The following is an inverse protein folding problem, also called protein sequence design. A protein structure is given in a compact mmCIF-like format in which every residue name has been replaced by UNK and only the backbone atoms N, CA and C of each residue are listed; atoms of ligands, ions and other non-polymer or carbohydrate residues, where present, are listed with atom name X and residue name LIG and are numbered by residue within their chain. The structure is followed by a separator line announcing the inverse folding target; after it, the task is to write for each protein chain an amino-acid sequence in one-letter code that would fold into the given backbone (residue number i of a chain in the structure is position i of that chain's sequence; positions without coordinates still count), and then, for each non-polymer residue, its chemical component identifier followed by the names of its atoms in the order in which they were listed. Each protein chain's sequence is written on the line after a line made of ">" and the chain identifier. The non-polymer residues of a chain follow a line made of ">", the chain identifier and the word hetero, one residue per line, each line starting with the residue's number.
data_IF_687410359285
#
_entry.id   IF_687410359285
#
_cell.length_a   1.000
_cell.length_b   1.000
_cell.length_c   1.000
_cell.angle_alpha   90.00
_cell.angle_beta   90.00
_cell.angle_gamma   90.00
#
_symmetry.space_group_name_H-M   'P 1'
#
loop_
_entity.id
_entity.type
_entity.pdbx_description
1 polymer ?
#
# COMPACT_ATOMS: atom_id res chain seq x y z
N UNK A 1 2.55 -34.90 -19.26
CA UNK A 1 1.75 -35.39 -20.13
C UNK A 1 1.09 -36.50 -20.36
N UNK A 2 1.75 -37.66 -20.72
CA UNK A 2 0.84 -38.81 -20.46
C UNK A 2 -0.34 -38.90 -19.61
N UNK A 3 -0.31 -38.62 -18.31
CA UNK A 3 -1.60 -38.42 -17.18
C UNK A 3 -2.31 -37.76 -17.21
N UNK A 4 -2.13 -36.63 -18.09
CA UNK A 4 -2.79 -35.38 -18.48
C UNK A 4 -4.40 -35.64 -19.18
N UNK A 5 -3.66 -36.99 -20.45
CA UNK A 5 -4.53 -37.25 -21.57
C UNK A 5 -5.27 -37.91 -21.00
N UNK A 6 -5.18 -39.25 -20.10
CA UNK A 6 -5.85 -40.09 -19.11
C UNK A 6 -7.39 -39.29 -18.88
N UNK A 7 -6.72 -37.65 -17.49
CA UNK A 7 -8.17 -37.43 -17.42
C UNK A 7 -8.83 -36.85 -17.65
N UNK A 8 -8.29 -36.22 -19.03
CA UNK A 8 -9.62 -35.63 -20.54
C UNK A 8 -10.33 -36.50 -20.81
N UNK A 9 -9.75 -37.61 -21.31
CA UNK A 9 -10.06 -39.34 -21.87
C UNK A 9 -11.76 -39.41 -20.75
N UNK A 10 -11.19 -39.70 -19.88
CA UNK A 10 -12.50 -40.10 -18.66
C UNK A 10 -13.70 -38.98 -18.53
N UNK A 11 -13.19 -37.67 -18.80
CA UNK A 11 -14.42 -37.19 -18.94
C UNK A 11 -15.10 -36.75 -20.42
N UNK A 12 -14.87 -38.10 -21.12
CA UNK A 12 -15.60 -38.21 -22.37
C UNK A 12 -16.58 -39.15 -22.55
N UNK A 13 -16.54 -39.97 -21.04
CA UNK A 13 -17.59 -41.16 -21.60
C UNK A 13 -19.09 -40.97 -21.34
N UNK A 14 -19.40 -40.70 -22.44
CA UNK A 14 -20.78 -40.67 -22.74
C UNK A 14 -21.83 -41.21 -21.89
N UNK A 15 -22.88 -40.57 -20.65
CA UNK A 15 -23.62 -41.23 -20.13
C UNK A 15 -24.71 -41.55 -20.44
N UNK A 16 -24.81 -42.99 -21.35
CA UNK A 16 -25.86 -43.69 -22.15
C UNK A 16 -27.48 -43.29 -21.44
N UNK A 17 -28.01 -42.49 -21.38
CA UNK A 17 -29.41 -42.28 -21.37
C UNK A 17 -30.14 -41.67 -21.69
N UNK A 18 -30.92 -41.68 -23.15
CA UNK A 18 -32.09 -41.34 -23.57
C UNK A 18 -32.35 -39.48 -23.45
N UNK A 19 -32.35 -39.08 -24.91
CA UNK A 19 -32.81 -38.26 -25.90
C UNK A 19 -32.39 -37.79 -27.41
N UNK A 20 -32.85 -38.69 -28.24
CA UNK A 20 -32.26 -38.33 -29.68
C UNK A 20 -31.59 -37.22 -30.57
N UNK A 21 -32.34 -36.18 -29.64
CA UNK A 21 -32.44 -34.78 -30.30
C UNK A 21 -31.40 -33.86 -30.32
N UNK A 22 -30.68 -34.19 -29.19
CA UNK A 22 -29.92 -33.02 -28.87
C UNK A 22 -28.03 -33.33 -29.28
N UNK A 23 -28.16 -34.60 -29.76
CA UNK A 23 -26.69 -34.90 -29.67
C UNK A 23 -25.78 -34.56 -31.35
N UNK A 24 -26.70 -33.71 -31.69
CA UNK A 24 -26.04 -33.12 -33.09
C UNK A 24 -24.47 -31.65 -32.85
N UNK A 25 -25.87 -31.28 -31.81
CA UNK A 25 -25.05 -29.95 -31.39
C UNK A 25 -23.46 -30.10 -30.49
N UNK A 26 -24.09 -31.43 -29.90
CA UNK A 26 -23.08 -31.61 -28.49
C UNK A 26 -21.62 -32.21 -29.47
N UNK A 27 -21.95 -33.01 -30.67
CA UNK A 27 -20.94 -33.38 -31.50
C UNK A 27 -20.09 -32.40 -31.89
N UNK A 28 -20.82 -31.80 -32.72
CA UNK A 28 -20.49 -29.94 -33.13
C UNK A 28 -18.92 -29.57 -32.21
N UNK A 29 -19.38 -29.33 -30.67
CA UNK A 29 -19.20 -28.62 -29.98
C UNK A 29 -17.74 -28.96 -29.75
N UNK A 30 -17.93 -30.67 -29.83
CA UNK A 30 -16.53 -31.70 -29.53
C UNK A 30 -15.88 -31.52 -30.61
N UNK A 31 -16.00 -31.81 -31.50
CA UNK A 31 -15.27 -31.12 -32.64
C UNK A 31 -14.40 -29.65 -32.59
N UNK A 32 -14.96 -29.12 -32.81
CA UNK A 32 -14.80 -27.92 -32.80
C UNK A 32 -13.57 -27.52 -31.68
N UNK A 33 -13.77 -27.81 -30.10
CA UNK A 33 -12.87 -28.19 -28.97
C UNK A 33 -11.80 -28.66 -29.62
N UNK A 34 -11.61 -29.83 -30.36
CA UNK A 34 -10.74 -30.43 -30.01
C UNK A 34 -9.34 -29.86 -31.38
N UNK A 35 -9.80 -29.29 -32.33
CA UNK A 35 -9.59 -28.61 -33.34
C UNK A 35 -8.61 -27.39 -33.10
N UNK A 36 -9.54 -26.63 -31.83
CA UNK A 36 -8.79 -25.82 -31.49
C UNK A 36 -7.97 -25.74 -30.81
N UNK A 37 -8.05 -26.53 -29.28
CA UNK A 37 -7.23 -27.15 -28.36
C UNK A 37 -6.02 -28.04 -29.67
N UNK A 38 -6.10 -28.70 -30.47
CA UNK A 38 -4.69 -28.96 -31.37
C UNK A 38 -4.05 -27.80 -31.96
N UNK A 39 -4.68 -26.74 -32.51
CA UNK A 39 -4.09 -25.30 -32.87
C UNK A 39 -3.42 -24.91 -31.84
N UNK A 40 -3.83 -24.89 -30.48
CA UNK A 40 -3.69 -24.16 -29.43
C UNK A 40 -2.35 -24.79 -29.15
N UNK A 41 -1.94 -26.27 -28.86
CA UNK A 41 -0.78 -26.85 -28.70
C UNK A 41 0.01 -26.82 -29.66
N UNK A 42 -0.04 -26.83 -30.71
CA UNK A 42 0.44 -26.85 -31.93
C UNK A 42 1.09 -25.19 -32.21
N UNK A 43 0.47 -24.39 -32.21
CA UNK A 43 1.09 -23.18 -31.86
C UNK A 43 2.18 -22.70 -30.85
N UNK A 44 1.59 -23.50 -29.57
CA UNK A 44 2.80 -23.34 -28.48
C UNK A 44 3.99 -23.90 -29.23
N UNK A 45 3.66 -25.53 -29.32
CA UNK A 45 4.91 -26.27 -30.20
C UNK A 45 6.05 -25.47 -30.94
N UNK A 46 5.14 -24.20 -31.75
CA UNK A 46 5.77 -23.85 -33.11
C UNK A 46 6.40 -22.81 -32.20
N UNK A 47 5.87 -22.23 -31.49
CA UNK A 47 6.65 -20.79 -30.54
C UNK A 47 7.74 -21.14 -29.59
N UNK A 48 7.96 -22.47 -29.55
CA UNK A 48 8.23 -22.98 -28.95
C UNK A 48 9.85 -23.61 -29.46
N UNK A 49 9.99 -23.91 -30.50
CA UNK A 49 10.68 -24.36 -31.65
C UNK A 49 11.64 -23.35 -32.56
N UNK A 50 10.48 -22.69 -32.98
CA UNK A 50 10.97 -21.37 -33.79
C UNK A 50 11.43 -20.25 -33.01
N UNK A 51 11.39 -20.14 -31.71
CA UNK A 51 11.77 -19.34 -30.57
C UNK A 51 12.80 -17.91 -31.56
N UNK A 52 13.80 -18.67 -31.81
CA UNK A 52 15.11 -17.48 -32.24
C UNK A 52 14.73 -16.84 -33.52
N UNK A 53 13.90 -17.65 -34.56
CA UNK A 53 13.48 -17.20 -35.68
C UNK A 53 12.72 -16.08 -35.86
N UNK A 54 11.54 -16.55 -34.44
CA UNK A 54 10.32 -15.43 -33.94
C UNK A 54 11.03 -14.31 -33.47
N UNK A 55 12.19 -13.94 -32.86
CA UNK A 55 12.85 -13.16 -31.98
C UNK A 55 13.60 -12.11 -33.36
N UNK A 56 13.63 -13.15 -34.55
CA UNK A 56 14.37 -12.26 -35.80
C UNK A 56 13.49 -11.43 -36.32
N UNK A 57 11.93 -12.30 -36.58
CA UNK A 57 11.02 -11.43 -37.59
C UNK A 57 10.04 -10.34 -36.60
N UNK A 58 10.06 -10.60 -35.44
CA UNK A 58 9.06 -9.62 -34.61
C UNK A 58 10.37 -8.02 -33.58
N UNK A 59 11.35 -8.09 -34.52
CA UNK A 59 11.85 -6.35 -33.62
C UNK A 59 10.91 -5.24 -34.24
N UNK A 60 9.97 -5.51 -35.23
CA UNK A 60 9.37 -3.97 -35.52
C UNK A 60 7.87 -4.16 -34.32
N UNK A 61 7.37 -5.12 -33.90
CA UNK A 61 6.09 -4.89 -33.20
C UNK A 61 5.95 -4.46 -31.71
N UNK A 62 7.61 -5.37 -31.40
CA UNK A 62 7.82 -4.79 -30.02
C UNK A 62 9.01 -3.74 -29.50
N UNK A 63 9.45 -3.17 -30.11
CA UNK A 63 10.69 -1.89 -30.11
C UNK A 63 9.63 -0.86 -29.29
N UNK A 64 8.59 -0.93 -29.42
CA UNK A 64 7.92 0.70 -28.66
C UNK A 64 7.55 0.89 -27.23
N UNK A 65 8.23 -0.54 -26.17
CA UNK A 65 8.08 0.13 -24.87
C UNK A 65 9.11 -0.77 -24.27
N UNK A 66 10.57 -0.62 -24.85
CA UNK A 66 11.81 -0.43 -24.42
C UNK A 66 11.82 0.81 -23.57
N UNK A 67 11.42 0.64 -22.58
CA UNK A 67 11.07 1.45 -20.89
C UNK A 67 12.91 1.54 -21.50
N UNK A 68 13.62 2.78 -21.52
CA UNK A 68 15.25 2.97 -21.06
C UNK A 68 15.16 2.10 -19.53
N UNK A 69 15.94 1.23 -19.24
CA UNK A 69 15.99 1.13 -18.40
C UNK A 69 17.23 2.09 -17.79
N UNK A 70 16.90 3.34 -17.28
CA UNK A 70 17.58 4.33 -17.17
C UNK A 70 17.90 3.46 -15.60
N UNK A 71 19.47 3.84 -15.75
CA UNK A 71 20.66 3.06 -14.60
C UNK A 71 20.37 3.63 -13.66
N UNK A 72 20.25 3.08 -12.30
CA UNK A 72 19.83 3.18 -10.89
C UNK A 72 20.78 4.11 -10.56
N UNK A 73 20.77 5.48 -9.98
CA UNK A 73 21.24 6.50 -10.19
C UNK A 73 21.95 5.98 -8.34
N UNK A 74 22.97 6.74 -8.44
CA UNK A 74 23.95 6.07 -6.78
C UNK A 74 22.97 6.31 -5.66
N UNK A 75 22.07 7.59 -6.25
CA UNK A 75 21.14 7.54 -4.94
C UNK A 75 19.69 6.50 -4.62
N UNK A 76 19.83 5.69 -5.71
CA UNK A 76 18.57 5.03 -5.84
C UNK A 76 19.50 3.60 -5.01
N UNK A 77 20.74 3.54 -5.46
CA UNK A 77 21.60 2.24 -5.04
C UNK A 77 21.69 2.79 -3.11
N UNK A 78 22.18 4.03 -2.80
CA UNK A 78 21.91 4.38 -1.25
C UNK A 78 20.85 4.58 -0.55
N UNK A 79 19.86 4.66 -1.27
CA UNK A 79 17.96 4.49 -1.12
C UNK A 79 17.79 2.86 -0.53
N UNK A 80 18.02 2.14 -1.58
CA UNK A 80 17.67 0.61 -1.27
C UNK A 80 19.09 -0.37 -0.60
N UNK A 81 20.29 0.09 0.01
CA UNK A 81 20.75 -0.69 1.11
C UNK A 81 20.53 0.10 2.54
N UNK A 82 20.27 0.95 2.14
CA UNK A 82 18.82 1.72 3.64
C UNK A 82 17.82 1.58 3.95
N UNK A 83 17.15 0.80 2.98
CA UNK A 83 15.85 -0.14 3.16
C UNK A 83 16.31 -0.97 3.16
N UNK A 84 17.14 -1.83 3.05
CA UNK A 84 17.54 -3.60 3.25
C UNK A 84 18.37 -3.22 4.70
N UNK A 85 19.00 -2.67 5.54
CA UNK A 85 19.28 -2.54 6.54
C UNK A 85 18.21 -2.40 7.77
N UNK A 86 16.76 -1.33 7.35
CA UNK A 86 16.02 -1.23 7.31
C UNK A 86 14.96 -2.58 8.07
N UNK A 87 14.94 -3.09 7.02
CA UNK A 87 14.40 -5.04 6.76
C UNK A 87 14.99 -5.78 7.65
N UNK A 88 16.33 -5.64 7.46
CA UNK A 88 17.17 -6.87 8.56
C UNK A 88 17.19 -6.13 9.79
N UNK A 89 16.98 -5.44 10.46
CA UNK A 89 16.50 -4.78 11.96
C UNK A 89 15.69 -4.83 12.21
N UNK A 90 14.35 -5.03 11.32
CA UNK A 90 13.02 -4.76 11.65
C UNK A 90 12.68 -6.81 12.11
N UNK A 91 13.69 -7.44 11.24
CA UNK A 91 13.58 -9.11 10.82
C UNK A 91 14.17 -9.13 12.29
N UNK A 92 15.70 -8.77 12.97
CA UNK A 92 16.29 -9.26 13.98
C UNK A 92 15.38 -8.94 15.39
N UNK A 93 14.36 -7.63 15.62
CA UNK A 93 13.15 -7.49 15.77
C UNK A 93 12.40 -8.42 16.44
N UNK A 94 12.16 -8.78 15.31
CA UNK A 94 10.94 -9.57 15.09
C UNK A 94 11.45 -10.86 16.27
N UNK A 95 12.50 -11.89 15.29
CA UNK A 95 12.92 -12.74 16.42
C UNK A 95 13.48 -12.30 17.59
N UNK A 96 14.06 -11.63 18.02
CA UNK A 96 14.12 -11.17 19.47
C UNK A 96 12.98 -10.95 20.20
N UNK A 97 11.54 -10.53 19.68
CA UNK A 97 10.66 -10.73 20.42
C UNK A 97 9.89 -12.07 20.83
N UNK A 98 10.23 -12.43 19.42
CA UNK A 98 9.70 -14.56 19.67
C UNK A 98 10.22 -15.17 20.68
N UNK A 99 11.72 -14.83 20.59
CA UNK A 99 12.34 -15.24 21.65
C UNK A 99 12.22 -15.14 23.09
N UNK A 100 11.62 -13.83 23.14
CA UNK A 100 10.56 -13.35 24.50
C UNK A 100 9.75 -14.10 24.91
N UNK A 101 8.80 -14.09 23.68
CA UNK A 101 7.05 -14.97 24.36
C UNK A 101 7.70 -16.63 24.65
N UNK A 102 9.00 -17.54 23.80
CA UNK A 102 9.13 -18.64 24.30
C UNK A 102 9.58 -18.72 25.58
N UNK A 103 10.38 -17.67 26.33
CA UNK A 103 10.68 -17.38 27.45
C UNK A 103 9.66 -17.35 28.66
N UNK A 104 8.84 -16.54 27.77
CA UNK A 104 7.47 -15.99 28.81
C UNK A 104 6.39 -17.41 28.96
N UNK A 105 6.42 -18.01 27.80
CA UNK A 105 5.97 -19.28 28.16
C UNK A 105 6.46 -20.55 28.72
N UNK A 106 8.04 -20.94 28.56
CA UNK A 106 8.10 -21.52 29.28
C UNK A 106 8.17 -21.13 30.79
N UNK A 107 8.20 -20.17 31.02
CA UNK A 107 7.69 -19.57 32.74
C UNK A 107 6.46 -19.95 33.37
N UNK A 108 5.71 -19.24 32.31
CA UNK A 108 3.91 -19.85 32.67
C UNK A 108 3.93 -21.66 32.44
N UNK A 109 4.57 -22.37 31.79
CA UNK A 109 4.19 -24.04 31.91
C UNK A 109 5.24 -24.78 33.11
N UNK A 110 5.56 -23.81 33.97
CA UNK A 110 5.82 -24.23 35.12
C UNK A 110 6.98 -25.22 35.13
N UNK A 111 7.72 -25.37 34.41
CA UNK A 111 8.77 -27.18 34.21
C UNK A 111 10.13 -26.17 34.87
N UNK A 112 10.18 -27.13 35.63
CA UNK A 112 11.03 -27.08 36.94
C UNK A 112 12.64 -26.75 36.48
N UNK A 113 12.68 -25.74 36.25
CA UNK A 113 14.29 -25.14 35.82
C UNK A 113 15.30 -26.36 36.76
N UNK A 114 15.78 -27.39 35.54
CA UNK A 114 17.02 -28.17 35.73
C UNK A 114 18.10 -27.64 36.65
N UNK A 115 17.84 -27.55 37.96
CA UNK A 115 18.75 -27.17 38.65
C UNK A 115 19.80 -28.23 38.93
N UNK A 116 21.14 -28.13 38.67
CA UNK A 116 22.22 -28.74 39.02
C UNK A 116 22.29 -30.24 39.18
N UNK A 117 22.86 -30.86 38.31
CA UNK A 117 23.60 -31.94 39.03
C UNK A 117 24.86 -32.24 38.62
N UNK A 118 26.39 -32.67 39.57
CA UNK A 118 27.37 -32.84 39.00
C UNK A 118 28.44 -32.05 38.92
N UNK A 119 28.88 -31.55 40.54
CA UNK A 119 30.54 -31.32 40.90
C UNK A 119 30.83 -32.64 41.27
N UNK A 120 31.70 -33.25 40.47
CA UNK A 120 32.97 -34.18 40.52
C UNK A 120 34.33 -33.60 40.14
N UNK A 121 35.33 -33.46 41.19
CA UNK A 121 36.39 -32.62 40.46
C UNK A 121 37.36 -33.67 40.05
N UNK A 122 38.59 -32.46 39.91
CA UNK A 122 40.04 -32.61 39.74
C UNK A 122 40.82 -31.53 39.57
N UNK A 123 41.16 -31.05 40.74
CA UNK A 123 41.68 -29.30 40.80
C UNK A 123 43.12 -29.50 40.10
N UNK A 124 43.46 -28.14 39.42
CA UNK A 124 44.43 -27.55 40.00
C UNK A 124 45.02 -25.96 39.84
N UNK A 125 45.42 -25.22 40.67
CA UNK A 125 45.38 -23.61 40.77
C UNK A 125 46.53 -23.62 39.84
N UNK A 126 47.30 -22.56 40.10
CA UNK A 126 46.63 -21.03 40.93
C UNK A 126 46.86 -20.01 39.83
N UNK A 127 46.52 -18.60 39.90
CA UNK A 127 46.65 -17.15 39.63
C UNK A 127 46.22 -16.95 39.03
N UNK A 128 45.74 -15.06 38.68
CA UNK A 128 45.87 -13.71 40.04
C UNK A 128 45.13 -12.83 39.21
N UNK A 129 43.67 -12.42 39.75
CA UNK A 129 44.21 -11.05 40.77
C UNK A 129 43.19 -10.09 39.50
N UNK A 130 42.53 -9.38 40.87
CA UNK A 130 41.43 -8.13 40.38
C UNK A 130 39.86 -8.23 40.06
N UNK A 131 39.16 -7.89 40.83
CA UNK A 131 38.38 -7.15 41.60
C UNK A 131 37.61 -6.29 41.38
N UNK A 132 36.43 -6.23 42.23
CA UNK A 132 35.30 -5.15 42.75
C UNK A 132 34.99 -4.54 41.11
N UNK A 133 33.05 -4.23 41.49
CA UNK A 133 32.50 -4.17 42.77
C UNK A 133 31.12 -4.24 42.41
N UNK A 134 30.65 -4.61 43.42
CA UNK A 134 28.82 -5.18 44.03
C UNK A 134 28.29 -3.50 43.58
N UNK A 135 27.04 -3.55 43.09
CA UNK A 135 25.77 -2.49 43.27
C UNK A 135 24.67 -3.44 43.27
N UNK A 136 24.23 -3.55 43.73
CA UNK A 136 22.74 -4.42 44.26
C UNK A 136 22.03 -3.01 45.06
N UNK A 137 20.62 -2.86 44.27
CA UNK A 137 19.75 -2.43 45.11
C UNK A 137 18.13 -2.06 44.31
N UNK A 138 17.71 -3.04 44.79
CA UNK A 138 16.02 -2.56 45.18
C UNK A 138 14.82 -2.47 43.96
N UNK A 139 14.05 -3.15 43.59
CA UNK A 139 12.59 -3.43 43.63
C UNK A 139 11.64 -1.87 44.03
N UNK A 140 10.77 -1.54 43.09
CA UNK A 140 9.87 -0.77 43.33
C UNK A 140 9.10 -0.70 42.14
N UNK A 141 7.88 -1.79 42.17
CA UNK A 141 6.53 -1.49 41.52
C UNK A 141 5.95 0.10 40.97
N UNK A 142 5.61 0.02 39.37
CA UNK A 142 4.71 1.28 39.41
C UNK A 142 4.05 0.84 37.75
N UNK A 143 2.74 0.10 37.42
CA UNK A 143 2.39 0.40 36.55
C UNK A 143 1.97 1.65 36.40
N UNK A 144 2.09 1.95 35.17
CA UNK A 144 1.06 3.65 34.22
C UNK A 144 0.80 3.03 32.75
N UNK A 145 -0.02 2.56 32.27
CA UNK A 145 -0.47 2.88 30.64
C UNK A 145 -0.56 4.77 30.61
N UNK A 146 0.09 5.07 29.74
CA UNK A 146 -0.37 6.22 29.56
C UNK A 146 0.45 6.57 27.49
N UNK A 147 -0.54 6.57 26.81
CA UNK A 147 0.15 6.58 25.37
C UNK A 147 0.06 8.33 25.62
N UNK A 148 1.22 8.76 24.23
CA UNK A 148 1.33 9.69 24.15
C UNK A 148 0.61 10.15 23.08
N UNK A 149 -0.69 11.09 23.09
CA UNK A 149 -0.85 11.40 21.59
C UNK A 149 -0.34 12.06 21.02
N UNK A 150 -0.08 12.51 20.29
CA UNK A 150 0.82 13.24 19.32
C UNK A 150 -0.03 14.77 18.79
N UNK A 151 -0.13 15.72 19.86
CA UNK A 151 -0.71 16.81 19.27
C UNK A 151 0.27 17.58 18.35
N UNK A 152 -0.20 18.09 17.19
CA UNK A 152 0.63 19.01 15.99
C UNK A 152 0.41 20.06 16.38
N UNK A 153 1.57 20.55 16.50
CA UNK A 153 1.85 22.13 16.74
C UNK A 153 2.44 23.09 15.56
N UNK A 154 1.16 23.67 15.08
CA UNK A 154 1.22 24.73 13.63
C UNK A 154 2.11 25.85 14.12
N UNK A 155 3.11 26.17 13.45
CA UNK A 155 4.72 26.90 13.50
C UNK A 155 4.53 27.73 11.97
N UNK A 156 3.80 28.50 12.24
CA UNK A 156 3.94 29.86 10.56
C UNK A 156 5.11 30.56 11.12
N UNK A 157 5.61 30.94 10.18
CA UNK A 157 6.00 32.62 9.70
C UNK A 157 5.89 32.63 8.53
N UNK A 158 4.84 33.72 7.91
CA UNK A 158 5.61 34.15 6.69
C UNK A 158 6.73 35.27 6.79
N UNK A 159 7.03 35.88 5.77
CA UNK A 159 7.28 37.16 5.25
C UNK A 159 8.40 36.62 4.21
N UNK A 160 7.44 36.99 2.90
CA UNK A 160 7.88 37.95 1.71
C UNK A 160 9.63 38.58 1.85
N UNK A 161 9.83 37.92 0.76
CA UNK A 161 10.99 38.57 -0.35
C UNK A 161 10.54 38.26 -1.84
N UNK A 162 10.69 39.37 -2.35
CA UNK A 162 10.17 39.70 -3.97
C UNK A 162 11.61 39.91 -4.64
N UNK A 163 12.20 39.24 -5.94
CA UNK A 163 13.02 39.29 -6.76
C UNK A 163 14.27 39.85 -6.75
N UNK A 164 14.83 39.69 -7.67
CA UNK A 164 15.08 39.51 -9.18
C UNK A 164 15.79 38.48 -9.99
N UNK A 165 15.59 38.66 -11.52
CA UNK A 165 15.95 37.71 -12.30
C UNK A 165 17.03 37.98 -12.99
N UNK A 166 18.13 37.07 -12.43
CA UNK A 166 19.62 37.23 -13.71
C UNK A 166 19.73 35.98 -14.39
N UNK A 167 19.77 36.42 -15.63
CA UNK A 167 20.29 35.35 -16.72
C UNK A 167 21.77 35.89 -16.63
N UNK A 168 22.11 34.22 -18.04
CA UNK A 168 24.06 34.02 -17.85
C UNK A 168 24.74 33.71 -17.09
N UNK A 169 25.48 32.36 -17.30
CA UNK A 169 26.07 31.24 -18.48
C UNK A 169 26.55 30.38 -17.90
N UNK A 170 27.24 29.28 -18.56
CA UNK A 170 27.74 27.97 -18.10
C UNK A 170 29.00 27.83 -17.79
N UNK A 171 29.78 27.29 -16.97
CA UNK A 171 31.06 26.52 -17.24
C UNK A 171 31.76 27.25 -16.01
N UNK A 172 32.43 26.36 -15.10
CA UNK A 172 33.92 25.86 -14.66
C UNK A 172 33.86 25.21 -13.59
N UNK A 173 34.53 23.71 -13.93
CA UNK A 173 34.76 22.45 -12.98
C UNK A 173 36.03 23.46 -11.62
N UNK A 174 35.65 22.79 -10.30
CA UNK A 174 36.51 22.93 -9.45
C UNK A 174 36.09 22.65 -8.18
N UNK A 175 36.75 21.74 -7.44
CA UNK A 175 36.11 21.20 -6.08
C UNK A 175 36.79 21.82 -4.84
N UNK A 176 36.49 22.34 -3.62
CA UNK A 176 36.78 22.47 -2.27
C UNK A 176 36.07 22.30 -1.24
N UNK A 177 36.57 21.03 -0.13
CA UNK A 177 35.88 21.51 1.30
C UNK A 177 34.29 20.93 1.47
N UNK A 178 34.58 20.66 2.87
CA UNK A 178 33.34 21.03 4.00
C UNK A 178 34.08 21.28 5.00
N UNK A 179 33.52 22.53 5.70
CA UNK A 179 33.46 23.11 7.07
C UNK A 179 31.84 22.58 7.82
N UNK A 180 32.27 21.85 8.75
CA UNK A 180 31.49 21.06 9.97
C UNK A 180 31.36 23.21 11.13
N UNK A 181 30.34 23.26 11.13
CA UNK A 181 29.76 23.94 12.39
C UNK A 181 28.35 23.21 13.28
N UNK A 182 28.72 22.84 14.55
CA UNK A 182 27.43 21.97 14.90
C UNK A 182 27.00 23.37 16.12
N UNK A 183 25.28 23.87 16.09
CA UNK A 183 24.96 24.65 16.99
C UNK A 183 23.75 24.39 17.97
N UNK A 184 23.78 23.57 18.81
CA UNK A 184 23.33 22.82 19.99
C UNK A 184 22.50 24.48 20.61
N UNK A 185 21.36 24.28 20.72
CA UNK A 185 20.48 25.31 21.34
C UNK A 185 19.24 24.87 22.13
N UNK A 186 19.48 24.45 23.31
CA UNK A 186 18.70 24.71 24.69
C UNK A 186 17.83 25.75 24.84
N UNK A 187 16.36 25.79 25.33
CA UNK A 187 16.04 26.38 25.87
C UNK A 187 14.56 26.15 26.59
N UNK A 188 14.50 25.68 28.22
CA UNK A 188 13.63 26.39 29.30
C UNK A 188 12.09 26.67 29.00
N UNK A 189 11.71 25.62 29.81
CA UNK A 189 10.40 25.65 30.25
C UNK A 189 9.92 26.97 30.25
N UNK A 190 8.04 27.10 30.20
CA UNK A 190 7.19 27.73 30.51
C UNK A 190 5.94 27.24 31.17
N UNK A 191 5.67 27.00 32.26
CA UNK A 191 4.77 26.72 32.81
C UNK A 191 3.54 28.07 33.01
N UNK A 192 2.40 27.44 32.58
CA UNK A 192 0.87 28.16 33.00
C UNK A 192 -0.10 27.76 32.80
N UNK A 193 -0.78 27.34 34.03
CA UNK A 193 -2.21 27.06 34.08
C UNK A 193 -3.09 27.90 33.46
N UNK A 194 -4.22 27.44 32.79
CA UNK A 194 -5.32 28.20 32.90
C UNK A 194 -6.35 27.06 32.64
N UNK A 195 -7.59 26.92 33.60
CA UNK A 195 -8.81 26.06 33.86
C UNK A 195 -9.73 26.99 33.61
N UNK A 196 -10.63 26.53 32.40
CA UNK A 196 -12.29 26.54 32.37
C UNK A 196 -12.57 25.60 31.64
N UNK A 197 -13.90 25.00 32.60
CA UNK A 197 -15.18 25.51 32.62
C UNK A 197 -15.95 25.17 31.62
N UNK A 198 -16.67 24.13 31.19
CA UNK A 198 -17.89 23.86 32.12
C UNK A 198 -19.41 24.40 31.19
N UNK A 199 -19.83 23.29 30.57
CA UNK A 199 -21.12 24.03 29.74
C UNK A 199 -22.25 22.86 29.03
N UNK A 200 -22.89 22.19 29.66
CA UNK A 200 -23.39 21.14 29.14
C UNK A 200 -24.82 22.19 29.52
N UNK A 201 -25.82 22.10 28.10
CA UNK A 201 -27.51 22.70 28.24
C UNK A 201 -27.54 22.02 27.02
N UNK A 202 -28.78 21.00 26.93
CA UNK A 202 -30.01 21.00 27.10
C UNK A 202 -30.71 21.70 25.89
N UNK A 203 -32.30 21.41 25.90
CA UNK A 203 -33.69 21.24 25.21
C UNK A 203 -33.51 21.33 23.69
N UNK A 204 -33.47 19.81 23.06
CA UNK A 204 -34.75 19.83 22.44
C UNK A 204 -35.26 20.95 21.55
N UNK A 205 -35.41 20.83 20.31
CA UNK A 205 -36.48 21.63 19.78
C UNK A 205 -36.83 20.36 17.87
N UNK A 206 -37.83 19.93 17.95
CA UNK A 206 -38.04 19.44 17.02
C UNK A 206 -39.23 20.33 16.62
N UNK A 207 -38.42 20.75 15.01
CA UNK A 207 -39.55 21.46 13.71
C UNK A 207 -39.22 20.96 12.39
N UNK A 208 -40.01 20.27 11.70
CA UNK A 208 -40.09 20.14 10.28
C UNK A 208 -39.20 20.59 8.88
N UNK A 209 -39.06 19.27 8.40
CA UNK A 209 -37.85 19.82 7.30
C UNK A 209 -38.85 20.77 6.03
N UNK A 210 -37.93 21.97 6.06
CA UNK A 210 -38.84 22.62 4.67
C UNK A 210 -36.78 22.57 3.79
N UNK A 211 -37.25 22.20 2.29
CA UNK A 211 -37.17 22.31 1.64
C UNK A 211 -36.36 23.54 1.33
N UNK A 212 -34.80 23.81 1.31
CA UNK A 212 -34.27 25.03 1.22
C UNK A 212 -33.40 24.98 0.46
N UNK A 213 -33.43 24.57 -0.99
CA UNK A 213 -32.73 25.06 -2.29
C UNK A 213 -31.18 25.89 -1.62
N UNK A 214 -30.28 24.61 -1.07
CA UNK A 214 -29.32 25.10 -0.52
C UNK A 214 -27.92 25.49 -1.39
N UNK A 215 -28.20 26.67 -1.71
CA UNK A 215 -26.98 27.39 -2.32
C UNK A 215 -27.09 28.74 -1.73
N UNK A 216 -25.36 28.79 -0.41
CA UNK A 216 -25.19 29.38 0.34
C UNK A 216 -24.78 28.92 1.17
N UNK A 217 -24.00 27.97 1.71
CA UNK A 217 -22.95 27.61 2.54
C UNK A 217 -21.77 28.54 2.75
N UNK A 218 -21.56 29.66 3.50
CA UNK A 218 -20.44 30.52 3.78
C UNK A 218 -19.33 29.96 4.37
N UNK A 219 -17.91 30.03 3.70
CA UNK A 219 -16.78 29.05 4.22
C UNK A 219 -16.60 29.40 5.19
N UNK A 220 -16.53 28.58 6.11
CA UNK A 220 -15.52 28.30 7.71
C UNK A 220 -14.53 28.31 7.42
N UNK A 221 -13.60 29.24 7.93
CA UNK A 221 -12.80 30.33 7.56
C UNK A 221 -11.71 29.45 9.09
N UNK A 222 -11.21 28.93 9.02
CA UNK A 222 -9.43 28.51 9.35
C UNK A 222 -8.82 27.20 9.67
N UNK A 223 -9.60 25.65 9.04
CA UNK A 223 -8.80 24.88 8.51
C UNK A 223 -8.57 24.88 7.46
N UNK A 224 -6.92 24.67 7.00
CA UNK A 224 -6.43 24.29 5.94
C UNK A 224 -7.00 23.10 4.75
N UNK A 225 -8.36 23.27 5.12
CA UNK A 225 -9.02 22.35 4.15
C UNK A 225 -8.63 22.27 2.69
N UNK A 226 -8.16 21.53 2.07
CA UNK A 226 -7.83 21.40 0.89
C UNK A 226 -8.75 21.52 -0.14
N UNK A 227 -9.04 21.92 -1.16
CA UNK A 227 -9.97 22.12 -1.74
C UNK A 227 -10.06 20.56 -2.51
N UNK A 228 -11.83 20.03 -2.06
CA UNK A 228 -11.80 18.58 -2.63
C UNK A 228 -10.78 18.54 -4.56
N UNK A 229 -10.48 17.52 -4.74
CA UNK A 229 -10.44 16.81 -5.97
C UNK A 229 -11.63 17.39 -6.94
N UNK A 230 -10.77 17.36 -8.04
CA UNK A 230 -11.67 17.76 -9.33
C UNK A 230 -12.55 16.70 -9.67
N UNK A 231 -14.16 17.01 -10.00
CA UNK A 231 -15.02 16.15 -10.28
C UNK A 231 -15.13 16.16 -11.81
N UNK A 232 -15.38 15.03 -12.49
CA UNK A 232 -14.83 14.74 -13.51
C UNK A 232 -14.82 13.68 -14.43
N UNK A 233 -14.09 13.09 -15.52
CA UNK A 233 -13.47 12.38 -16.32
C UNK A 233 -12.58 12.15 -15.69
N UNK A 234 -11.88 10.80 -15.33
CA UNK A 234 -10.17 10.62 -14.56
C UNK A 234 -10.30 9.36 -15.41
N UNK A 235 -8.92 9.26 -15.75
CA UNK A 235 -8.21 8.24 -16.27
C UNK A 235 -7.29 7.85 -15.42
N UNK A 236 -7.50 5.91 -15.43
CA UNK A 236 -7.39 5.01 -14.58
C UNK A 236 -6.27 4.08 -14.98
N UNK A 237 -5.06 3.45 -14.51
CA UNK A 237 -4.22 2.65 -14.51
C UNK A 237 -4.55 1.06 -13.63
N UNK A 238 -5.15 0.11 -13.96
CA UNK A 238 -5.45 -0.92 -12.97
C UNK A 238 -4.63 -1.80 -13.53
N UNK A 239 -3.55 -2.40 -12.45
CA UNK A 239 -2.56 -3.08 -12.44
C UNK A 239 -2.46 -4.32 -11.92
N UNK A 240 -2.86 -5.55 -12.04
CA UNK A 240 -3.04 -6.81 -11.70
C UNK A 240 -2.11 -7.63 -12.06
N UNK A 241 -0.72 -8.58 -11.28
CA UNK A 241 -0.29 -9.21 -11.45
C UNK A 241 0.47 -9.06 -12.60
N UNK A 242 1.51 -7.95 -12.54
CA UNK A 242 2.32 -7.15 -13.21
C UNK A 242 1.57 -7.22 -15.15
N UNK A 243 0.01 -7.38 -15.12
CA UNK A 243 -0.62 -6.87 -16.36
C UNK A 243 -1.13 -5.81 -15.89
N UNK A 244 -0.75 -4.25 -16.78
CA UNK A 244 -1.73 -3.37 -16.69
C UNK A 244 -2.45 -3.36 -17.71
N UNK A 245 -3.97 -2.65 -17.05
CA UNK A 245 -5.22 -2.78 -18.09
C UNK A 245 -5.53 -0.86 -17.44
N UNK A 246 -5.80 0.00 -18.79
CA UNK A 246 -6.37 1.16 -18.47
C UNK A 246 -7.98 1.19 -18.95
N UNK A 247 -8.61 2.30 -17.81
CA UNK A 247 -10.22 2.20 -17.44
C UNK A 247 -10.09 3.67 -17.19
N UNK A 248 -11.60 4.13 -17.57
CA UNK A 248 -12.09 5.05 -17.76
C UNK A 248 -13.13 5.12 -16.38
N UNK A 249 -13.11 6.94 -15.67
CA UNK A 249 -14.13 6.70 -14.84
C UNK A 249 -14.62 8.22 -15.00
N UNK A 250 -16.17 8.37 -14.51
CA UNK A 250 -16.70 9.33 -14.36
C UNK A 250 -17.12 10.01 -12.53
N UNK A 251 -16.09 10.43 -12.15
CA UNK A 251 -16.02 10.75 -10.35
C UNK A 251 -16.86 11.74 -10.20
N UNK A 252 -17.57 12.14 -8.64
CA UNK A 252 -18.21 13.03 -8.12
C UNK A 252 -17.98 13.08 -7.04
N UNK A 253 -16.80 14.35 -6.83
CA UNK A 253 -16.90 14.74 -4.93
C UNK A 253 -17.64 15.49 -4.78
N UNK A 254 -18.55 15.01 -3.82
CA UNK A 254 -19.86 15.93 -3.09
C UNK A 254 -18.84 16.81 -2.09
N UNK A 255 -19.14 17.86 -1.44
CA UNK A 255 -19.23 18.44 -0.35
C UNK A 255 -18.83 17.91 0.71
N UNK A 256 -19.89 16.74 1.08
CA UNK A 256 -19.83 16.12 2.17
C UNK A 256 -18.92 14.91 2.30
N UNK A 257 -17.80 15.27 1.33
CA UNK A 257 -17.07 14.02 1.36
C UNK A 257 -17.50 12.31 0.53
N UNK A 258 -18.67 12.56 0.10
CA UNK A 258 -19.33 11.51 -0.56
C UNK A 258 -18.16 11.35 -2.22
N UNK A 259 -18.23 10.39 -2.80
CA UNK A 259 -17.73 9.84 -3.83
C UNK A 259 -18.72 9.15 -4.34
N UNK A 260 -19.55 9.43 -5.51
CA UNK A 260 -20.39 9.11 -6.98
C UNK A 260 -19.63 8.43 -7.97
N UNK A 261 -19.86 7.62 -8.87
CA UNK A 261 -20.00 7.59 -9.85
C UNK A 261 -19.88 6.37 -11.04
N UNK A 262 -19.65 6.62 -12.30
CA UNK A 262 -19.53 5.32 -13.20
C UNK A 262 -18.14 5.27 -13.98
N UNK A 263 -18.58 3.47 -13.99
CA UNK A 263 -16.76 3.58 -14.75
C UNK A 263 -17.82 3.71 -16.43
N UNK A 264 -16.35 4.09 -17.28
CA UNK A 264 -16.57 4.52 -18.44
C UNK A 264 -17.34 3.65 -19.33
N UNK A 265 -17.46 2.70 -19.28
CA UNK A 265 -18.32 1.51 -19.80
C UNK A 265 -19.71 1.51 -19.76
N UNK A 266 -20.45 2.40 -18.33
CA UNK A 266 -21.26 2.38 -17.44
C UNK A 266 -21.93 0.89 -16.88
N UNK A 267 -20.75 0.47 -17.06
CA UNK A 267 -21.48 -1.32 -16.21
C UNK A 267 -21.09 -1.23 -14.74
N UNK A 268 -20.38 -0.55 -14.00
CA UNK A 268 -20.27 -0.08 -13.17
C UNK A 268 -20.51 1.02 -11.96
N UNK A 269 -21.31 1.29 -10.58
CA UNK A 269 -21.42 2.56 -10.06
C UNK A 269 -20.73 2.61 -9.22
N UNK A 270 -20.22 3.26 -8.86
CA UNK A 270 -19.41 3.71 -7.49
C UNK A 270 -20.02 4.77 -6.77
N UNK A 271 -19.33 4.31 -5.46
CA UNK A 271 -19.96 4.93 -4.28
C UNK A 271 -18.94 4.53 -3.32
N UNK A 272 -18.70 5.80 -2.72
CA UNK A 272 -17.71 5.79 -1.57
C UNK A 272 -17.51 7.47 -1.04
N UNK A 273 -16.43 7.61 -0.19
CA UNK A 273 -16.14 8.31 0.87
C UNK A 273 -14.55 8.78 0.67
N UNK A 274 -14.65 10.07 0.72
CA UNK A 274 -13.43 11.06 0.23
C UNK A 274 -12.93 11.97 2.31
N UNK A 275 -12.39 11.09 2.67
CA UNK A 275 -12.12 12.04 3.92
C UNK A 275 -10.97 13.37 3.60
N UNK A 276 -10.67 14.24 3.73
CA UNK A 276 -10.46 15.51 3.27
C UNK A 276 -9.28 16.13 4.29
N UNK A 277 -9.57 15.31 5.98
CA UNK A 277 -8.18 15.39 6.95
C UNK A 277 -7.05 14.61 6.84
N UNK A 278 -7.36 13.19 5.96
CA UNK A 278 -6.62 12.26 5.64
C UNK A 278 -5.90 12.20 4.15
N UNK A 279 -6.57 12.75 3.33
CA UNK A 279 -6.24 12.57 1.80
C UNK A 279 -6.54 11.18 1.38
N UNK A 280 -7.42 10.62 2.22
CA UNK A 280 -7.76 8.98 1.91
C UNK A 280 -8.85 9.47 1.48
N UNK A 281 -8.96 8.41 0.01
CA UNK A 281 -10.56 8.03 -0.47
C UNK A 281 -10.51 6.11 -0.71
N UNK A 282 -12.12 6.03 -0.16
CA UNK A 282 -12.35 4.70 -0.57
C UNK A 282 -13.61 4.92 -0.77
N UNK A 283 -13.69 3.53 -1.63
CA UNK A 283 -14.97 3.59 -2.27
C UNK A 283 -15.31 2.52 -2.66
N UNK A 284 -16.74 1.27 -3.05
CA UNK A 284 -17.01 0.16 -3.67
C UNK A 284 -17.76 0.67 -4.94
N UNK A 285 -17.09 -0.28 -5.70
CA UNK A 285 -17.49 -0.39 -7.43
C UNK A 285 -18.57 -1.64 -7.58
N UNK A 286 -20.17 -1.63 -8.07
CA UNK A 286 -20.53 -3.04 -8.14
C UNK A 286 -20.85 -3.32 -9.74
N UNK A 287 -20.28 -4.45 -9.80
CA UNK A 287 -20.90 -4.85 -10.91
C UNK A 287 -21.55 -5.53 -11.15
N UNK A 288 -21.86 -6.25 -12.67
CA UNK A 288 -22.69 -7.91 -12.75
C UNK A 288 -22.10 -8.49 -12.20
N UNK A 289 -20.82 -8.78 -12.17
CA UNK A 289 -20.41 -9.91 -11.50
C UNK A 289 -19.49 -10.11 -10.33
N UNK A 290 -19.60 -8.48 -9.77
CA UNK A 290 -18.75 -8.86 -8.49
C UNK A 290 -18.62 -7.38 -8.16
N UNK A 291 -17.94 -7.02 -6.90
CA UNK A 291 -17.68 -5.89 -6.36
C UNK A 291 -16.47 -6.12 -5.74
N UNK A 292 -16.05 -4.18 -6.38
CA UNK A 292 -14.35 -4.17 -6.31
C UNK A 292 -14.70 -3.17 -4.85
N UNK A 293 -13.76 -3.29 -4.43
CA UNK A 293 -13.25 -2.13 -3.14
C UNK A 293 -12.05 -1.65 -3.57
N UNK A 294 -11.94 -0.26 -3.59
CA UNK A 294 -10.73 0.59 -3.78
C UNK A 294 -10.68 1.30 -2.21
N UNK A 295 -8.89 1.40 -2.38
CA UNK A 295 -8.52 2.36 -0.95
C UNK A 295 -7.42 2.97 -1.89
N UNK A 296 -7.43 3.89 -1.75
CA UNK A 296 -6.61 5.26 -2.30
C UNK A 296 -5.84 6.48 -1.37
N UNK A 297 -4.93 6.72 -1.72
CA UNK A 297 -4.90 7.99 -1.13
C UNK A 297 -4.57 9.62 -2.25
N UNK A 298 -5.11 10.62 -2.36
CA UNK A 298 -4.91 11.47 -3.20
C UNK A 298 -3.58 12.55 -2.83
N UNK A 299 -2.87 12.29 -3.67
CA UNK A 299 -1.62 13.18 -4.20
C UNK A 299 -1.94 14.36 -4.90
N UNK A 300 -1.15 15.86 -4.77
CA UNK A 300 -1.14 16.73 -5.94
C UNK A 300 -0.01 16.88 -6.40
N UNK A 301 0.23 16.78 -7.68
CA UNK A 301 1.48 16.96 -9.14
C UNK A 301 1.17 17.89 -9.61
N UNK A 302 1.52 19.09 -9.63
CA UNK A 302 1.88 20.22 -9.79
C UNK A 302 0.21 20.70 -10.26
N UNK A 303 -0.06 20.52 -9.21
CA UNK A 303 -1.77 21.34 -9.06
C UNK A 303 -2.76 20.32 -9.17
N UNK A 304 -2.36 19.48 -10.36
CA UNK A 304 -3.52 18.14 -10.24
C UNK A 304 -3.51 17.22 -9.35
N UNK A 305 -5.18 17.16 -9.14
CA UNK A 305 -5.08 16.12 -7.99
C UNK A 305 -4.59 14.68 -8.44
N UNK A 306 -4.03 13.70 -7.64
CA UNK A 306 -4.02 12.35 -8.36
C UNK A 306 -4.35 11.13 -7.46
N UNK A 307 -4.85 10.11 -7.90
CA UNK A 307 -5.24 8.86 -6.88
C UNK A 307 -4.16 7.92 -6.90
N UNK A 308 -3.91 7.35 -6.04
CA UNK A 308 -2.75 5.97 -6.15
C UNK A 308 -3.22 5.02 -5.01
N UNK A 309 -3.73 3.70 -5.42
CA UNK A 309 -4.13 2.86 -4.07
C UNK A 309 -4.70 1.89 -4.62
N UNK A 310 -4.86 0.54 -3.69
CA UNK A 310 -5.21 -0.46 -4.38
C UNK A 310 -6.44 -1.10 -3.84
N UNK A 311 -6.94 -2.28 -4.95
CA UNK A 311 -8.05 -2.31 -5.32
C UNK A 311 -8.36 -4.15 -4.42
N UNK A 312 -9.32 -4.58 -3.95
CA UNK A 312 -9.79 -5.96 -3.78
C UNK A 312 -11.36 -5.79 -4.31
N UNK A 313 -11.41 -7.25 -5.54
CA UNK A 313 -12.35 -7.41 -6.48
C UNK A 313 -13.28 -8.93 -5.15
N UNK A 314 -14.23 -9.26 -5.33
CA UNK A 314 -14.94 -10.09 -4.49
C UNK A 314 -14.55 -11.63 -5.00
N UNK A 315 -13.98 -12.07 -6.29
CA UNK A 315 -13.69 -12.89 -6.25
C UNK A 315 -12.02 -13.38 -6.02
N UNK A 316 -11.20 -12.17 -4.98
CA UNK A 316 -10.08 -12.82 -4.57
C UNK A 316 -8.84 -11.72 -5.34
N UNK A 317 -9.33 -11.28 -6.27
CA UNK A 317 -8.37 -10.48 -7.25
C UNK A 317 -8.23 -8.77 -6.56
N UNK A 318 -6.59 -8.80 -6.58
CA UNK A 318 -6.23 -7.82 -6.13
C UNK A 318 -5.19 -7.43 -7.26
N UNK A 319 -4.66 -5.77 -6.82
CA UNK A 319 -3.95 -4.56 -7.64
C UNK A 319 -4.00 -3.48 -6.99
N UNK A 320 -3.01 -3.10 -7.65
CA UNK A 320 -3.27 -1.33 -7.62
C UNK A 320 -4.11 -0.59 -8.51
N UNK A 321 -3.86 0.58 -8.79
CA UNK A 321 -4.57 1.52 -8.99
C UNK A 321 -4.09 3.17 -8.95
N UNK A 322 -4.01 3.57 -10.15
CA UNK A 322 -3.64 4.81 -10.46
C UNK A 322 -4.96 5.86 -11.34
N UNK A 323 -5.02 6.77 -10.77
CA UNK A 323 -6.08 7.70 -11.45
C UNK A 323 -5.68 8.95 -11.83
N UNK A 324 -5.75 9.87 -12.69
CA UNK A 324 -5.35 11.05 -13.01
C UNK A 324 -6.55 11.85 -14.12
N UNK A 325 -7.52 13.00 -13.21
CA UNK A 325 -7.87 13.81 -14.54
C UNK A 325 -7.54 13.81 -16.10
N UNK A 326 -8.82 13.63 -16.69
CA UNK A 326 -8.42 13.81 -18.30
C UNK A 326 -8.41 15.13 -18.35
#
# INVERSE_FOLDING_TARGET
>A
MARVFWLCLAYLTPVQAQQPVIYGESILLVVVGVILFGLCTGLCAFAIRNRKDLAELLPAVFSSTRTVVEQPTEEDRIAFERAERRKRRKEELREAAEALEDEETRLEMGLPSTLEEGVQGRGVAPSSEGGESTNSLSLARGRKVGGPRRGSRTSDPGLRRERPSIALDPGEEGPVAPLVESAKHSRTKGRRHSIHGGGIGELEKLAQPKERDGTGSAPLKGGTHRAAPTSGPWRGTLSERGVARSSGYHLKFLADGRVLGTAADGQAQISGHFDPDNHRVVWSESHAWGTVKVTGHIFYKAHTPQITGAFKASDGGKGKLELSPE
#
